data_IF_317623173869
#
_entry.id   IF_317623173869
#
_cell.length_a   1.000
_cell.length_b   1.000
_cell.length_c   1.000
_cell.angle_alpha   90.00
_cell.angle_beta   90.00
_cell.angle_gamma   90.00
#
_symmetry.space_group_name_H-M   'P 1'
#
loop_
_entity.id
_entity.type
_entity.pdbx_description
1 polymer ?
#
# COMPACT_ATOMS: atom_id res chain seq x y z
N UNK A 1 -10.05 7.46 -15.22
CA UNK A 1 -7.99 8.01 -15.75
C UNK A 1 -7.41 8.72 -15.40
N UNK A 2 -7.02 8.64 -14.62
CA UNK A 2 -5.57 9.31 -14.63
C UNK A 2 -4.73 8.31 -15.34
N UNK A 3 -4.83 8.42 -16.31
CA UNK A 3 -4.43 8.97 -17.33
C UNK A 3 -2.92 10.26 -17.21
N UNK A 4 -2.29 9.64 -17.12
CA UNK A 4 -1.13 10.15 -18.13
C UNK A 4 -1.44 10.20 -19.18
N UNK A 5 -1.85 11.64 -19.14
CA UNK A 5 -2.68 11.50 -20.97
C UNK A 5 -1.56 11.83 -21.78
N UNK A 6 -1.59 10.81 -23.27
CA UNK A 6 -0.93 10.63 -24.32
C UNK A 6 -1.53 12.55 -24.97
N UNK A 7 -0.34 12.93 -24.94
CA UNK A 7 -0.65 13.63 -26.54
C UNK A 7 0.75 13.35 -27.66
N UNK A 8 0.28 13.37 -28.45
CA UNK A 8 0.96 12.54 -29.50
C UNK A 8 2.04 14.08 -30.03
N UNK A 9 2.81 13.38 -30.98
CA UNK A 9 4.18 14.13 -31.34
C UNK A 9 3.89 14.18 -32.72
N UNK A 10 3.21 15.33 -33.76
CA UNK A 10 3.99 15.29 -34.92
C UNK A 10 4.25 16.75 -35.47
N UNK A 11 5.10 16.74 -35.87
CA UNK A 11 4.61 18.21 -36.65
C UNK A 11 5.18 19.60 -36.02
N UNK A 12 6.37 20.29 -35.66
CA UNK A 12 7.21 20.37 -37.14
C UNK A 12 8.85 21.23 -36.82
N UNK A 13 9.71 21.41 -37.52
CA UNK A 13 11.25 21.77 -37.33
C UNK A 13 11.42 23.24 -37.32
N UNK A 14 12.49 23.48 -36.79
CA UNK A 14 13.56 24.78 -36.52
C UNK A 14 13.67 24.99 -35.54
N UNK A 15 14.70 26.04 -34.82
CA UNK A 15 15.80 26.34 -35.61
C UNK A 15 17.30 26.58 -34.23
N UNK A 16 18.21 26.48 -34.28
CA UNK A 16 19.47 27.09 -34.05
C UNK A 16 19.80 27.11 -32.78
N UNK A 17 20.64 26.31 -31.89
CA UNK A 17 22.24 26.61 -31.80
C UNK A 17 22.96 27.87 -31.37
N UNK A 18 24.29 26.95 -30.54
CA UNK A 18 24.92 28.18 -30.75
C UNK A 18 26.19 28.47 -28.95
N UNK A 19 26.68 27.24 -28.22
CA UNK A 19 27.70 28.04 -27.70
C UNK A 19 28.13 28.04 -26.14
N UNK A 20 28.86 27.51 -25.28
CA UNK A 20 30.45 27.38 -25.47
C UNK A 20 30.98 26.28 -23.96
N UNK A 21 32.01 25.62 -24.30
CA UNK A 21 33.11 25.60 -23.33
C UNK A 21 33.63 26.34 -22.34
N UNK A 22 34.28 25.81 -21.42
CA UNK A 22 35.61 25.22 -20.76
C UNK A 22 35.87 25.04 -19.71
N UNK A 23 36.80 23.86 -19.62
CA UNK A 23 38.25 24.19 -18.50
C UNK A 23 37.73 25.09 -17.61
N UNK A 24 38.72 24.51 -15.91
CA UNK A 24 39.68 23.37 -15.79
C UNK A 24 39.68 23.29 -13.78
N UNK A 25 40.22 22.13 -14.15
CA UNK A 25 40.95 21.75 -12.64
C UNK A 25 41.49 22.36 -12.20
N UNK A 26 41.34 22.49 -10.67
CA UNK A 26 42.84 21.93 -10.07
C UNK A 26 42.21 21.08 -8.34
N UNK A 27 43.67 20.24 -8.25
CA UNK A 27 44.11 19.89 -6.58
C UNK A 27 43.51 19.87 -5.17
N UNK A 28 43.44 19.12 -4.82
CA UNK A 28 43.38 18.93 -2.94
C UNK A 28 44.27 19.42 -2.69
N UNK A 29 44.01 19.69 -0.78
CA UNK A 29 44.53 18.59 -0.08
C UNK A 29 44.07 18.22 0.80
N UNK A 30 44.12 17.22 1.61
CA UNK A 30 44.00 16.79 2.96
C UNK A 30 44.24 17.50 3.97
N UNK A 31 43.09 17.40 5.04
CA UNK A 31 43.47 17.72 6.36
C UNK A 31 42.42 17.04 7.57
N UNK A 32 42.57 16.37 7.66
CA UNK A 32 41.94 15.43 9.03
C UNK A 32 41.76 16.40 10.48
N UNK A 33 40.38 16.59 10.53
CA UNK A 33 39.77 17.35 11.58
C UNK A 33 38.38 16.71 12.40
N UNK A 34 38.94 15.85 13.38
CA UNK A 34 38.01 15.78 14.47
C UNK A 34 37.36 16.96 14.82
N UNK A 35 36.28 17.15 14.96
CA UNK A 35 35.15 18.08 15.77
C UNK A 35 34.19 17.76 16.17
N UNK A 36 33.88 17.59 17.64
CA UNK A 36 33.18 17.39 18.40
C UNK A 36 32.16 18.25 18.28
N UNK A 37 30.78 17.44 18.24
CA UNK A 37 29.19 18.16 18.14
C UNK A 37 28.89 18.32 19.40
N UNK A 38 28.75 19.15 19.86
CA UNK A 38 28.40 20.23 21.24
C UNK A 38 26.76 19.63 20.36
N UNK A 39 25.73 19.19 21.34
CA UNK A 39 24.55 19.30 21.15
C UNK A 39 24.27 20.74 21.77
N UNK A 40 23.45 21.24 21.26
CA UNK A 40 22.90 22.46 21.64
C UNK A 40 21.25 22.00 21.78
N UNK A 41 20.78 21.53 22.68
CA UNK A 41 19.46 21.19 23.14
C UNK A 41 18.51 22.24 23.42
N UNK A 42 18.00 22.21 22.58
CA UNK A 42 16.78 23.20 23.28
C UNK A 42 15.81 22.58 23.30
N UNK A 43 15.11 22.76 25.07
CA UNK A 43 13.69 22.43 25.35
C UNK A 43 12.53 22.50 24.33
N UNK A 44 12.01 21.62 23.54
CA UNK A 44 10.59 21.54 22.64
C UNK A 44 9.87 21.48 24.12
N UNK A 45 8.86 22.41 24.58
CA UNK A 45 7.90 22.28 25.26
C UNK A 45 6.62 21.82 24.65
N UNK A 46 6.20 20.50 24.69
CA UNK A 46 5.43 19.65 24.54
C UNK A 46 4.27 20.17 25.40
N UNK A 47 3.32 20.53 25.19
CA UNK A 47 1.68 20.78 25.88
C UNK A 47 1.70 19.62 25.29
N UNK A 48 1.63 18.83 26.86
CA UNK A 48 0.73 17.28 27.05
C UNK A 48 -0.58 17.92 26.63
N UNK A 49 -1.43 17.32 25.76
CA UNK A 49 -2.80 17.21 25.69
C UNK A 49 -3.04 15.98 26.80
N UNK A 50 -3.34 16.31 27.96
CA UNK A 50 -3.71 15.08 28.76
C UNK A 50 -4.87 14.20 28.41
N UNK A 51 -5.03 13.47 27.82
CA UNK A 51 -6.13 12.40 27.70
C UNK A 51 -5.90 11.15 28.88
N UNK A 52 -7.05 12.11 29.74
CA UNK A 52 -7.88 11.46 30.85
C UNK A 52 -8.07 10.23 29.99
N UNK A 53 -7.65 8.53 30.59
CA UNK A 53 -7.98 7.76 30.28
C UNK A 53 -9.21 7.67 30.81
N UNK A 54 -10.55 8.03 30.74
CA UNK A 54 -12.22 7.65 31.02
C UNK A 54 -12.18 6.19 31.56
N UNK A 55 -11.99 5.63 32.46
CA UNK A 55 -12.81 4.43 32.67
C UNK A 55 -13.89 3.83 32.60
N UNK A 56 -14.41 3.39 31.60
CA UNK A 56 -15.27 3.13 31.07
C UNK A 56 -15.43 1.50 30.68
N UNK A 57 -16.33 1.49 31.55
CA UNK A 57 -16.23 -0.17 32.06
C UNK A 57 -17.82 -0.54 31.01
N UNK A 58 -17.14 -0.91 29.86
CA UNK A 58 -17.84 -1.42 28.64
C UNK A 58 -17.01 -1.34 27.75
N UNK A 59 -16.01 -2.60 27.50
CA UNK A 59 -15.59 -2.55 25.96
C UNK A 59 -16.44 -2.19 24.59
N UNK A 60 -15.87 -1.60 24.24
CA UNK A 60 -16.66 -1.24 22.58
C UNK A 60 -17.29 -2.50 22.45
N UNK A 61 -18.54 -1.98 21.31
CA UNK A 61 -19.16 -3.28 20.74
C UNK A 61 -18.13 -3.88 19.89
N UNK A 62 -17.29 -2.99 18.97
CA UNK A 62 -17.14 -3.72 17.71
C UNK A 62 -15.76 -4.32 18.48
N UNK A 63 -15.15 -3.97 19.58
CA UNK A 63 -14.09 -5.13 20.48
C UNK A 63 -14.75 -6.81 21.00
N UNK A 64 -15.79 -6.54 21.91
CA UNK A 64 -16.37 -7.65 21.83
C UNK A 64 -16.99 -8.62 20.52
N UNK A 65 -17.53 -7.65 19.30
CA UNK A 65 -17.24 -8.63 18.25
C UNK A 65 -16.50 -9.10 17.40
N UNK A 66 -14.91 -8.59 17.50
CA UNK A 66 -13.97 -9.43 17.38
C UNK A 66 -13.60 -10.48 18.25
N UNK A 67 -13.30 -10.10 19.58
CA UNK A 67 -13.24 -11.28 20.48
C UNK A 67 -13.72 -12.54 20.32
N UNK A 68 -15.31 -11.97 20.73
CA UNK A 68 -16.69 -13.55 20.08
C UNK A 68 -15.93 -13.81 19.04
N UNK A 69 -15.54 -13.74 18.03
CA UNK A 69 -15.19 -14.51 16.73
C UNK A 69 -13.95 -15.10 16.94
N UNK A 70 -12.72 -14.57 17.49
CA UNK A 70 -11.65 -15.35 18.13
C UNK A 70 -11.58 -16.46 18.96
N UNK A 71 -12.56 -16.31 19.82
CA UNK A 71 -13.15 -17.53 20.72
C UNK A 71 -14.16 -18.54 19.94
N UNK A 72 -14.56 -18.07 18.89
CA UNK A 72 -15.56 -19.10 18.40
C UNK A 72 -14.89 -19.49 17.13
N UNK A 73 -13.62 -19.31 16.86
CA UNK A 73 -13.02 -19.92 15.97
C UNK A 73 -11.52 -20.47 16.54
N UNK A 74 -11.51 -20.67 17.82
CA UNK A 74 -10.76 -20.47 19.37
C UNK A 74 -9.39 -20.73 18.44
N UNK A 75 -9.11 -19.29 18.06
CA UNK A 75 -7.62 -18.43 17.46
C UNK A 75 -7.55 -18.08 18.86
N UNK A 76 -6.06 -18.20 19.37
CA UNK A 76 -5.24 -18.07 20.48
C UNK A 76 -5.15 -16.52 20.75
N UNK A 77 -6.03 -15.60 21.32
CA UNK A 77 -5.59 -14.43 21.59
C UNK A 77 -5.62 -13.82 23.37
N UNK A 78 -4.88 -12.51 23.53
CA UNK A 78 -4.99 -11.97 24.63
C UNK A 78 -4.97 -10.43 24.35
N UNK A 79 -5.33 -9.59 25.83
CA UNK A 79 -4.88 -8.08 25.52
C UNK A 79 -3.75 -7.88 26.05
N UNK A 80 -3.07 -6.97 25.26
CA UNK A 80 -1.69 -6.49 24.94
C UNK A 80 -1.56 -4.31 25.14
N UNK A 81 -2.95 -4.18 25.41
CA UNK A 81 -3.08 -2.47 25.46
C UNK A 81 -2.03 -1.91 26.65
N UNK A 82 -1.88 -2.77 27.18
CA UNK A 82 -1.04 -2.30 28.75
C UNK A 82 0.11 -1.82 28.18
N UNK A 83 1.32 -2.98 26.49
CA UNK A 83 2.12 -3.04 26.51
C UNK A 83 2.17 -1.48 25.25
N UNK A 84 0.94 -1.79 24.64
CA UNK A 84 0.81 -0.32 23.22
C UNK A 84 0.13 0.97 23.77
N UNK A 85 0.99 1.93 23.56
CA UNK A 85 0.20 3.82 23.57
C UNK A 85 -0.56 3.71 22.32
N UNK A 86 -1.37 2.90 22.84
CA UNK A 86 -2.82 3.48 21.86
C UNK A 86 -4.45 4.06 22.76
N UNK A 87 -5.14 4.66 22.64
CA UNK A 87 -6.58 5.21 22.88
C UNK A 87 -7.50 4.08 22.62
N UNK A 88 -6.83 3.11 21.51
CA UNK A 88 -7.60 1.93 21.37
C UNK A 88 -7.44 0.55 21.83
N UNK A 89 -8.30 -0.83 22.00
CA UNK A 89 -7.82 -1.80 22.40
C UNK A 89 -6.79 -2.24 21.31
N UNK A 90 -5.96 -3.22 21.96
CA UNK A 90 -4.75 -4.12 21.00
C UNK A 90 -4.95 -5.37 21.60
N UNK A 91 -5.15 -6.67 20.84
CA UNK A 91 -5.61 -7.78 21.34
C UNK A 91 -4.30 -8.19 20.04
N UNK A 92 -3.49 -9.38 20.82
CA UNK A 92 -2.74 -10.13 20.22
C UNK A 92 -3.25 -11.42 20.19
N UNK A 93 -3.12 -11.71 18.68
CA UNK A 93 -3.42 -13.25 18.05
C UNK A 93 -2.03 -14.08 17.61
N UNK A 94 -2.31 -15.47 18.03
CA UNK A 94 -1.48 -16.49 17.61
C UNK A 94 -0.15 -16.59 18.15
N UNK A 95 -0.24 -16.98 19.69
CA UNK A 95 0.66 -16.35 20.81
C UNK A 95 1.78 -17.63 20.20
N UNK A 96 2.95 -17.49 20.09
CA UNK A 96 3.92 -17.73 19.71
C UNK A 96 5.30 -17.58 20.77
N UNK A 97 5.56 -18.91 21.87
CA UNK A 97 6.55 -18.65 23.30
C UNK A 97 5.44 -17.26 24.04
N UNK A 98 6.11 -17.02 24.20
CA UNK A 98 6.05 -15.52 24.99
C UNK A 98 5.13 -14.27 24.18
N UNK A 99 5.76 -14.35 22.53
CA UNK A 99 4.76 -12.67 21.93
C UNK A 99 4.07 -13.28 20.94
N UNK A 100 3.33 -12.07 20.24
CA UNK A 100 2.14 -12.77 19.70
C UNK A 100 2.40 -12.64 18.48
N UNK A 101 2.16 -13.36 17.04
CA UNK A 101 2.67 -13.13 15.80
C UNK A 101 1.31 -11.43 14.79
N UNK A 102 0.62 -11.42 15.54
CA UNK A 102 -0.16 -10.47 15.19
C UNK A 102 -0.49 -9.40 16.23
N UNK A 103 -0.54 -8.30 16.29
CA UNK A 103 -1.18 -7.49 17.40
C UNK A 103 -2.38 -6.47 16.74
N UNK A 104 -3.63 -6.67 16.50
CA UNK A 104 -5.15 -6.15 16.34
C UNK A 104 -4.94 -5.20 17.35
N UNK A 105 -4.98 -4.19 16.56
CA UNK A 105 -5.33 -2.71 16.84
C UNK A 105 -6.81 -2.61 15.94
N UNK A 106 -7.73 -2.33 17.34
CA UNK A 106 -9.15 -2.44 17.20
C UNK A 106 -9.94 -0.89 17.31
N UNK A 107 -9.98 -0.50 15.64
CA UNK A 107 -10.44 0.67 15.45
C UNK A 107 -12.11 0.97 15.19
N UNK A 108 -12.83 1.62 16.36
CA UNK A 108 -14.15 1.73 15.94
C UNK A 108 -14.68 3.01 14.78
N UNK A 109 -15.85 2.86 14.57
CA UNK A 109 -16.19 4.23 13.56
C UNK A 109 -15.64 5.46 14.18
N UNK A 110 -14.96 6.45 13.55
CA UNK A 110 -15.28 7.86 13.94
C UNK A 110 -16.34 8.35 14.03
N UNK A 111 -16.46 8.95 14.79
CA UNK A 111 -17.67 9.96 15.34
C UNK A 111 -17.14 11.36 15.57
N UNK A 112 -18.39 12.36 16.31
CA UNK A 112 -18.24 13.55 16.83
C UNK A 112 -17.78 13.39 18.05
N UNK A 113 -17.17 12.33 18.84
CA UNK A 113 -16.90 11.80 20.12
C UNK A 113 -15.98 10.91 20.19
N UNK A 114 -15.53 10.55 18.97
CA UNK A 114 -14.43 9.36 18.68
C UNK A 114 -13.64 10.12 17.38
N UNK A 115 -12.65 11.08 17.27
CA UNK A 115 -11.72 11.51 16.59
C UNK A 115 -10.64 10.68 16.72
N UNK A 116 -10.22 10.27 15.62
CA UNK A 116 -8.83 8.85 15.44
C UNK A 116 -7.54 10.24 15.35
N UNK A 117 -6.31 10.21 15.56
CA UNK A 117 -5.34 10.80 15.38
C UNK A 117 -4.67 10.64 13.88
N UNK A 118 -4.62 11.81 13.20
CA UNK A 118 -3.91 11.32 11.98
C UNK A 118 -2.53 10.51 11.85
N UNK A 119 -1.46 10.66 13.15
CA UNK A 119 -0.33 10.12 13.34
C UNK A 119 -0.76 8.27 13.99
N UNK A 120 -1.95 8.40 14.07
CA UNK A 120 -1.89 6.64 15.15
C UNK A 120 -1.54 5.58 14.27
N UNK A 121 -2.02 5.27 13.53
CA UNK A 121 -2.05 3.60 12.70
C UNK A 121 -0.05 4.01 12.65
N UNK A 122 -0.06 5.49 11.63
CA UNK A 122 1.52 5.43 11.44
C UNK A 122 2.62 4.84 12.91
N UNK A 123 2.56 5.97 13.57
CA UNK A 123 3.04 5.89 14.61
C UNK A 123 3.14 4.29 15.51
N UNK A 124 2.09 3.65 15.63
CA UNK A 124 2.25 1.97 15.89
C UNK A 124 2.96 1.23 14.97
N UNK A 125 2.67 1.08 13.88
CA UNK A 125 3.44 1.15 12.66
C UNK A 125 4.87 0.29 12.96
N UNK A 126 5.00 2.28 13.22
CA UNK A 126 6.53 2.45 13.15
C UNK A 126 6.86 1.80 14.20
N UNK A 127 6.70 1.49 15.45
CA UNK A 127 7.14 1.11 16.57
C UNK A 127 7.72 -0.09 16.40
N UNK A 128 8.74 0.07 16.44
CA UNK A 128 10.36 -1.25 16.36
C UNK A 128 9.93 -2.12 17.85
N UNK A 129 9.56 -1.56 18.86
CA UNK A 129 9.65 -1.92 20.03
C UNK A 129 8.17 -2.91 20.54
N UNK A 130 6.99 -3.35 20.00
CA UNK A 130 6.06 -4.02 20.30
C UNK A 130 6.36 -5.28 20.09
N UNK A 131 6.06 -5.78 21.53
CA UNK A 131 6.09 -7.53 21.33
C UNK A 131 5.60 -8.22 20.42
N UNK A 132 4.90 -7.83 19.61
CA UNK A 132 4.01 -8.27 18.27
C UNK A 132 5.02 -8.66 16.65
N UNK A 133 5.09 -9.44 16.42
CA UNK A 133 5.54 -9.45 15.04
C UNK A 133 5.16 -8.45 13.81
N UNK A 134 4.09 -8.31 13.92
CA UNK A 134 3.63 -7.26 12.99
C UNK A 134 1.87 -6.95 13.49
N UNK A 135 1.61 -5.01 13.46
CA UNK A 135 0.48 -4.64 13.82
C UNK A 135 -0.51 -4.39 12.44
N UNK A 136 -1.62 -4.94 12.81
CA UNK A 136 -3.21 -5.39 11.66
C UNK A 136 -3.81 -3.99 12.37
N UNK A 137 -3.59 -2.50 11.86
CA UNK A 137 -5.14 -1.67 12.17
C UNK A 137 -6.51 -2.08 11.41
N UNK A 138 -6.81 -2.92 12.32
CA UNK A 138 -8.52 -3.43 12.26
C UNK A 138 -9.54 -2.12 12.21
N UNK A 139 -9.77 -1.39 11.30
CA UNK A 139 -10.62 -0.50 11.26
C UNK A 139 -12.34 -1.41 10.97
N UNK A 140 -13.44 -0.89 11.83
CA UNK A 140 -14.51 -1.22 12.14
C UNK A 140 -15.50 -1.22 10.57
N UNK A 141 -15.42 -0.68 9.68
CA UNK A 141 -15.90 -0.06 8.37
C UNK A 141 -15.72 -0.89 7.58
N UNK A 142 -14.06 -1.46 7.93
CA UNK A 142 -13.61 -2.66 6.73
C UNK A 142 -14.02 -3.74 7.19
N UNK A 143 -14.26 -4.27 8.48
CA UNK A 143 -14.60 -5.45 8.75
C UNK A 143 -16.09 -5.99 9.01
N UNK A 144 -16.71 -4.48 8.88
CA UNK A 144 -18.34 -4.91 8.19
C UNK A 144 -18.82 -5.09 7.33
N UNK A 145 -18.21 -4.13 5.69
CA UNK A 145 -18.33 -4.57 4.75
C UNK A 145 -17.33 -5.23 4.11
N UNK A 146 -16.27 -6.10 4.78
CA UNK A 146 -15.52 -7.44 4.10
C UNK A 146 -15.47 -8.77 5.26
N UNK A 147 -16.33 -8.32 5.97
CA UNK A 147 -16.15 -9.65 7.04
C UNK A 147 -15.48 -10.41 6.38
N UNK A 148 -15.81 -11.80 5.94
CA UNK A 148 -15.54 -12.93 5.29
C UNK A 148 -14.11 -12.47 5.03
N UNK A 149 -13.37 -11.57 4.19
CA UNK A 149 -11.85 -11.72 3.75
C UNK A 149 -11.36 -11.25 4.76
N UNK A 150 -12.15 -10.55 5.77
CA UNK A 150 -11.05 -9.99 6.91
C UNK A 150 -10.69 -11.28 7.50
N UNK A 151 -11.97 -11.72 7.71
CA UNK A 151 -11.77 -13.23 8.97
C UNK A 151 -11.03 -13.91 8.25
N UNK A 152 -10.65 -14.50 6.87
CA UNK A 152 -10.23 -15.11 6.63
C UNK A 152 -8.54 -14.87 5.88
N UNK A 153 -7.79 -13.35 6.37
CA UNK A 153 -6.99 -12.36 6.22
C UNK A 153 -6.77 -12.88 7.30
N UNK A 154 -7.00 -12.83 8.95
CA UNK A 154 -6.28 -12.71 10.02
C UNK A 154 -6.26 -14.67 10.36
N UNK A 155 -7.26 -14.96 9.95
CA UNK A 155 -7.29 -16.53 10.08
C UNK A 155 -5.64 -16.93 9.30
N UNK A 156 -5.67 -16.63 8.16
CA UNK A 156 -4.38 -17.08 7.41
C UNK A 156 -2.97 -16.72 7.86
N UNK A 157 -2.82 -15.05 8.65
CA UNK A 157 -1.83 -14.72 9.69
C UNK A 157 -1.49 -15.40 10.79
N UNK A 158 -2.66 -16.41 11.48
CA UNK A 158 -2.17 -16.90 12.30
C UNK A 158 -2.41 -18.71 11.66
N UNK A 159 -1.92 -19.35 10.62
CA UNK A 159 -1.50 -20.03 9.87
C UNK A 159 -2.71 -21.39 10.19
N UNK A 160 -3.98 -20.32 10.40
CA UNK A 160 -5.75 -21.12 10.54
C UNK A 160 -6.01 -21.48 9.31
N UNK A 161 -5.75 -21.57 7.91
CA UNK A 161 -6.16 -21.62 7.22
C UNK A 161 -7.03 -23.39 6.67
N UNK A 162 -8.28 -23.37 6.13
CA UNK A 162 -9.04 -24.02 5.54
C UNK A 162 -8.47 -24.91 4.62
N UNK A 163 -7.95 -24.12 3.42
CA UNK A 163 -7.28 -24.93 2.52
C UNK A 163 -5.80 -24.76 2.25
N UNK A 164 -4.50 -25.69 1.91
CA UNK A 164 -2.99 -25.23 1.29
C UNK A 164 -3.23 -25.84 -0.07
N UNK A 165 -3.16 -25.36 -0.72
CA UNK A 165 -2.68 -25.43 -2.16
C UNK A 165 -1.13 -25.34 -2.24
N UNK A 166 -0.47 -26.52 -3.21
CA UNK A 166 1.11 -26.22 -3.31
C UNK A 166 0.96 -25.29 -4.78
N UNK A 167 1.56 -24.54 -5.08
CA UNK A 167 1.72 -24.21 -6.66
C UNK A 167 2.55 -25.41 -7.87
N UNK A 168 3.03 -25.98 -7.01
CA UNK A 168 3.97 -27.09 -8.18
C UNK A 168 2.70 -28.10 -8.43
N UNK A 169 1.69 -27.96 -7.48
CA UNK A 169 0.69 -29.19 -8.35
C UNK A 169 -0.29 -28.54 -9.11
N UNK A 170 0.01 -26.87 -9.53
CA UNK A 170 -1.29 -25.93 -10.34
C UNK A 170 -0.96 -25.88 -11.28
N UNK A 171 -1.74 -25.29 -12.62
CA UNK A 171 -1.44 -25.19 -13.43
C UNK A 171 -1.60 -23.42 -13.74
N UNK A 172 -0.83 -22.73 -14.18
CA UNK A 172 -0.67 -21.36 -14.33
C UNK A 172 -1.17 -21.07 -16.07
N UNK A 173 -2.32 -20.49 -16.00
CA UNK A 173 -2.88 -19.48 -17.36
C UNK A 173 -2.92 -18.33 -17.38
N UNK A 174 -3.27 -17.39 -18.80
CA UNK A 174 -3.60 -16.14 -18.68
C UNK A 174 -5.23 -15.91 -18.83
N UNK A 175 -5.87 -15.60 -17.80
CA UNK A 175 -7.02 -15.23 -17.84
C UNK A 175 -7.91 -13.99 -18.60
N UNK A 176 -8.75 -14.11 -18.67
CA UNK A 176 -9.64 -12.59 -19.33
C UNK A 176 -9.96 -12.04 -18.27
N UNK A 177 -10.02 -10.67 -18.66
CA UNK A 177 -10.57 -9.27 -17.33
C UNK A 177 -12.02 -9.36 -16.56
N UNK A 178 -12.66 -10.19 -17.09
CA UNK A 178 -14.05 -10.46 -16.66
C UNK A 178 -13.89 -11.62 -15.67
N UNK A 179 -13.31 -12.79 -15.96
CA UNK A 179 -12.53 -13.36 -14.49
C UNK A 179 -12.25 -13.06 -13.86
N UNK A 180 -10.96 -12.49 -14.04
CA UNK A 180 -10.19 -11.54 -13.31
C UNK A 180 -10.80 -10.90 -12.14
N UNK A 181 -11.85 -9.94 -12.48
CA UNK A 181 -12.17 -9.08 -12.02
C UNK A 181 -13.77 -9.73 -11.01
N UNK A 182 -14.20 -10.74 -11.23
CA UNK A 182 -14.95 -11.46 -10.68
C UNK A 182 -14.20 -12.15 -9.67
N UNK A 183 -13.19 -13.19 -9.75
CA UNK A 183 -12.22 -13.70 -8.34
C UNK A 183 -11.85 -12.39 -7.41
N UNK A 184 -11.51 -11.15 -8.41
CA UNK A 184 -11.01 -10.21 -7.12
C UNK A 184 -11.68 -9.48 -6.22
N UNK A 185 -13.20 -9.22 -6.52
CA UNK A 185 -13.98 -8.56 -6.11
C UNK A 185 -14.26 -9.92 -4.92
N UNK A 186 -14.52 -10.33 -5.03
CA UNK A 186 -14.67 -12.14 -4.13
C UNK A 186 -13.68 -12.26 -3.37
N UNK A 187 -12.38 -12.10 -3.53
CA UNK A 187 -11.46 -12.93 -2.59
C UNK A 187 -10.81 -11.76 -1.96
N UNK A 188 -10.27 -10.71 -2.34
CA UNK A 188 -9.62 -9.86 -2.44
C UNK A 188 -10.13 -8.74 -1.85
N UNK A 189 -9.54 -7.95 -0.25
CA UNK A 189 -10.02 -7.01 0.62
C UNK A 189 -10.27 -6.00 -0.02
N UNK A 190 -9.64 -4.93 -0.82
CA UNK A 190 -10.10 -3.61 -2.08
C UNK A 190 -10.68 -3.98 -3.23
N UNK A 191 -11.33 -5.69 -3.33
CA UNK A 191 -11.45 -5.51 -5.08
C UNK A 191 -10.82 -5.43 -6.27
N UNK A 192 -11.85 -5.66 -7.15
CA UNK A 192 -10.98 -5.63 -8.68
C UNK A 192 -10.38 -4.38 -8.63
N UNK A 193 -9.39 -4.15 -9.46
CA UNK A 193 -9.07 -2.60 -10.35
C UNK A 193 -8.62 -2.86 -11.74
N UNK A 194 -8.20 -1.72 -12.62
CA UNK A 194 -8.19 -2.19 -13.67
C UNK A 194 -6.60 -2.52 -14.02
N UNK A 195 -6.70 -3.87 -14.68
CA UNK A 195 -5.45 -4.08 -15.31
C UNK A 195 -5.05 -4.70 -16.96
N UNK A 196 -3.98 -4.77 -17.09
CA UNK A 196 -3.92 -5.13 -18.72
C UNK A 196 -3.52 -7.34 -18.96
N UNK A 197 -3.03 -7.25 -17.55
CA UNK A 197 -2.41 -8.85 -17.87
C UNK A 197 -3.08 -9.37 -17.29
N UNK A 198 -3.32 -10.50 -16.75
CA UNK A 198 -3.97 -11.08 -15.61
C UNK A 198 -3.59 -12.91 -15.69
N UNK A 199 -3.28 -13.33 -15.15
CA UNK A 199 -3.01 -14.62 -14.50
C UNK A 199 -3.76 -15.79 -13.50
N UNK A 200 -4.22 -16.48 -13.76
CA UNK A 200 -4.67 -17.65 -12.61
C UNK A 200 -3.78 -18.47 -12.56
N UNK A 201 -3.99 -19.35 -11.02
CA UNK A 201 -3.60 -20.94 -10.97
C UNK A 201 -4.77 -21.52 -10.53
N UNK A 202 -4.78 -23.02 -11.11
CA UNK A 202 -5.55 -23.89 -11.32
C UNK A 202 -5.15 -24.80 -11.04
N UNK A 203 -6.13 -25.45 -9.87
CA UNK A 203 -5.89 -26.86 -9.06
C UNK A 203 -6.13 -27.83 -10.35
N UNK A 204 -5.92 -29.11 -9.89
CA UNK A 204 -5.74 -30.02 -10.22
C UNK A 204 -7.37 -30.51 -10.61
N UNK A 205 -8.19 -30.04 -10.24
CA UNK A 205 -9.42 -30.40 -10.79
C UNK A 205 -10.28 -29.06 -11.59
N UNK A 206 -9.04 -28.42 -11.94
CA UNK A 206 -9.78 -27.03 -13.24
C UNK A 206 -10.04 -26.12 -12.35
N UNK A 207 -10.36 -25.76 -10.82
CA UNK A 207 -10.49 -24.68 -9.76
C UNK A 207 -9.68 -23.78 -10.20
N UNK A 208 -10.21 -22.24 -10.36
CA UNK A 208 -9.44 -21.01 -10.18
C UNK A 208 -9.11 -20.91 -8.94
N UNK A 209 -7.80 -21.18 -8.39
CA UNK A 209 -7.51 -21.13 -6.71
C UNK A 209 -6.92 -19.50 -6.32
N UNK A 210 -6.32 -18.61 -7.48
CA UNK A 210 -5.08 -17.48 -7.35
C UNK A 210 -5.60 -17.09 -8.59
N UNK A 211 -5.08 -15.67 -8.46
CA UNK A 211 -5.60 -14.49 -9.54
C UNK A 211 -4.02 -13.55 -8.95
N UNK A 212 -3.12 -13.46 -9.90
CA UNK A 212 -2.32 -11.92 -9.87
C UNK A 212 -2.60 -11.19 -11.22
N UNK A 213 -2.71 -9.78 -11.05
CA UNK A 213 -3.07 -8.56 -12.53
C UNK A 213 -1.84 -7.97 -12.38
N UNK A 214 -1.44 -7.39 -13.45
CA UNK A 214 0.05 -6.77 -13.75
C UNK A 214 -0.59 -5.15 -14.93
N UNK A 215 -0.17 -4.30 -14.28
CA UNK A 215 -0.10 -2.72 -15.38
C UNK A 215 0.37 -3.28 -16.93
N UNK A 216 0.16 -2.26 -17.24
CA UNK A 216 0.74 -2.17 -18.40
C UNK A 216 2.18 -1.49 -19.03
N UNK A 217 2.87 -1.94 -19.55
CA UNK A 217 4.52 -1.27 -19.42
C UNK A 217 4.53 -0.01 -19.71
N UNK A 218 5.53 0.48 -18.74
CA UNK A 218 5.51 1.72 -18.39
C UNK A 218 7.22 2.11 -18.79
N UNK A 219 7.91 2.69 -19.53
CA UNK A 219 9.11 3.18 -19.68
C UNK A 219 9.06 3.82 -18.50
N UNK A 220 10.00 3.41 -17.97
CA UNK A 220 11.06 4.39 -16.92
C UNK A 220 12.94 4.47 -16.78
N UNK A 221 13.10 5.42 -16.84
CA UNK A 221 14.42 5.58 -16.81
C UNK A 221 14.67 4.88 -15.96
N UNK A 222 15.78 4.31 -15.75
CA UNK A 222 16.50 3.71 -13.87
C UNK A 222 17.77 4.63 -13.66
N UNK A 223 18.37 4.11 -12.82
CA UNK A 223 19.84 4.53 -12.67
C UNK A 223 20.85 3.11 -13.47
N UNK A 224 21.98 3.27 -13.69
CA UNK A 224 22.47 1.83 -14.54
C UNK A 224 22.29 1.37 -15.45
N UNK A 225 21.23 2.34 -16.33
CA UNK A 225 20.58 1.74 -17.56
C UNK A 225 21.14 2.61 -19.12
N UNK A 226 21.22 1.69 -19.76
CA UNK A 226 21.30 2.34 -20.93
C UNK A 226 20.24 2.60 -22.42
N UNK A 227 18.86 2.14 -21.32
CA UNK A 227 17.68 2.39 -21.94
C UNK A 227 16.60 2.39 -21.06
N UNK A 228 15.67 2.91 -21.21
CA UNK A 228 14.32 2.96 -20.55
C UNK A 228 13.58 1.39 -19.84
N UNK A 229 13.63 0.95 -18.55
CA UNK A 229 13.27 0.06 -17.88
C UNK A 229 11.59 -0.15 -18.61
N UNK A 230 11.67 -1.65 -18.77
CA UNK A 230 10.11 -1.99 -18.82
C UNK A 230 9.30 -2.52 -17.83
N UNK A 231 9.26 -1.63 -17.20
CA UNK A 231 8.84 -1.40 -15.49
C UNK A 231 7.39 -1.94 -15.65
N UNK A 232 6.95 -2.84 -15.11
CA UNK A 232 5.43 -3.02 -14.71
C UNK A 232 5.15 -3.74 -13.05
N UNK A 233 3.43 -2.91 -12.62
CA UNK A 233 3.09 -3.08 -11.52
C UNK A 233 2.26 -5.00 -11.09
N UNK A 234 2.86 -4.70 -10.41
CA UNK A 234 2.12 -6.45 -9.62
C UNK A 234 0.95 -5.06 -8.46
N UNK A 235 -0.67 -5.25 -9.71
CA UNK A 235 -1.22 -4.69 -8.83
C UNK A 235 -2.35 -5.28 -8.09
N UNK A 236 -2.35 -6.63 -8.28
CA UNK A 236 -3.11 -7.65 -7.48
C UNK A 236 -2.62 -8.69 -7.14
N UNK A 237 -2.48 -9.45 -6.06
CA UNK A 237 -2.36 -11.13 -5.75
C UNK A 237 -3.99 -11.06 -4.61
N UNK A 238 -4.19 -12.76 -5.46
CA UNK A 238 -4.77 -13.14 -4.07
C UNK A 238 -5.14 -14.67 -4.26
N UNK A 239 -5.04 -15.21 -3.43
CA UNK A 239 -5.66 -16.44 -3.57
C UNK A 239 -7.69 -16.67 -3.14
N UNK A 240 -8.01 -17.28 -2.91
CA UNK A 240 -9.21 -17.72 -2.39
C UNK A 240 -9.34 -17.57 -1.07
N UNK A 241 -10.00 -16.73 -0.87
CA UNK A 241 -10.47 -16.39 1.07
C UNK A 241 -10.34 -17.26 2.39
N UNK A 242 -10.77 -19.00 1.71
CA UNK A 242 -10.78 -20.03 2.33
C UNK A 242 -9.19 -20.87 2.59
N UNK A 243 -8.27 -20.74 1.64
CA UNK A 243 -7.28 -21.00 1.73
C UNK A 243 -5.77 -20.14 1.26
N UNK A 244 -5.08 -20.87 1.28
CA UNK A 244 -3.39 -20.51 0.97
C UNK A 244 -2.82 -20.75 -0.16
N UNK A 245 -1.99 -20.48 -1.00
CA UNK A 245 -1.48 -20.98 -2.38
C UNK A 245 -0.06 -20.54 -2.12
N UNK A 246 0.67 -21.91 -1.30
CA UNK A 246 2.53 -21.77 -1.00
C UNK A 246 3.01 -21.84 -2.47
N UNK A 247 4.17 -20.48 -2.66
CA UNK A 247 4.74 -20.22 -3.91
C UNK A 247 3.85 -19.90 -4.76
N UNK A 248 2.27 -19.61 -4.70
CA UNK A 248 1.54 -18.83 -5.64
C UNK A 248 1.81 -17.63 -6.47
N UNK A 249 2.53 -16.53 -5.59
CA UNK A 249 2.67 -15.65 -5.74
C UNK A 249 3.66 -15.75 -6.89
N UNK A 250 4.77 -16.58 -6.56
CA UNK A 250 6.01 -16.76 -6.75
C UNK A 250 5.98 -17.40 -8.50
N UNK A 251 4.99 -18.14 -8.48
CA UNK A 251 4.61 -18.77 -9.98
C UNK A 251 4.19 -18.17 -10.57
N UNK A 252 3.38 -17.16 -9.87
CA UNK A 252 2.66 -16.25 -11.26
C UNK A 252 3.63 -15.18 -11.77
N UNK A 253 3.97 -14.72 -11.16
CA UNK A 253 5.39 -13.87 -11.20
C UNK A 253 6.39 -14.15 -12.54
N UNK A 254 6.43 -15.94 -11.95
CA UNK A 254 7.43 -16.37 -13.18
C UNK A 254 6.91 -16.27 -14.28
N UNK A 255 5.75 -16.78 -14.55
CA UNK A 255 4.85 -16.87 -15.62
C UNK A 255 4.68 -15.28 -16.20
N UNK A 256 4.58 -13.95 -15.75
CA UNK A 256 4.72 -12.91 -16.09
C UNK A 256 6.02 -12.95 -16.86
N UNK A 257 6.78 -13.15 -15.91
CA UNK A 257 8.47 -12.52 -16.77
C UNK A 257 8.88 -13.70 -17.81
N UNK A 258 8.55 -14.79 -17.63
CA UNK A 258 8.37 -15.53 -19.13
C UNK A 258 7.87 -14.86 -20.10
N UNK A 259 6.75 -14.40 -19.92
CA UNK A 259 5.90 -13.98 -21.01
C UNK A 259 6.16 -12.90 -21.27
N UNK A 260 6.53 -11.70 -20.74
CA UNK A 260 6.77 -9.90 -20.70
C UNK A 260 7.80 -9.56 -20.64
N UNK A 261 9.15 -10.53 -20.67
CA UNK A 261 9.99 -9.60 -20.33
C UNK A 261 10.23 -8.69 -19.44
N UNK A 262 9.81 -8.49 -18.62
CA UNK A 262 9.84 -7.13 -17.85
C UNK A 262 11.17 -6.99 -17.64
N UNK A 263 12.17 -5.99 -16.71
CA UNK A 263 13.13 -5.15 -16.41
C UNK A 263 13.08 -5.16 -14.89
N UNK A 264 11.71 -4.81 -14.67
CA UNK A 264 11.42 -4.51 -13.02
C UNK A 264 9.66 -5.15 -12.67
N UNK A 265 9.70 -5.05 -11.43
CA UNK A 265 7.98 -5.43 -11.17
C UNK A 265 8.40 -4.32 -10.08
N UNK A 266 7.06 -3.47 -9.78
CA UNK A 266 6.62 -2.58 -8.57
C UNK A 266 5.78 -3.11 -7.57
N UNK A 267 5.43 -2.99 -6.49
CA UNK A 267 4.46 -2.92 -5.47
C UNK A 267 4.17 -2.75 -4.63
N UNK A 268 2.64 -2.09 -4.38
CA UNK A 268 2.48 -1.71 -3.17
C UNK A 268 2.05 -2.08 -2.09
N UNK A 269 2.11 -2.04 -0.77
CA UNK A 269 1.44 -2.83 0.45
C UNK A 269 0.95 -1.85 1.07
N UNK A 270 0.12 -1.97 1.58
CA UNK A 270 -1.08 -1.65 2.43
C UNK A 270 -0.47 -1.92 3.95
N UNK A 271 0.08 -0.48 4.66
CA UNK A 271 0.84 -0.92 5.87
C UNK A 271 -0.62 -0.72 7.00
N UNK A 272 -1.60 -0.71 7.10
CA UNK A 272 -2.76 -1.45 7.80
C UNK A 272 -3.16 -2.78 8.20
N UNK A 273 -2.50 -3.68 7.14
CA UNK A 273 -2.56 -5.37 6.82
C UNK A 273 -1.22 -5.82 7.12
N UNK A 274 -0.46 -4.77 7.89
CA UNK A 274 1.13 -5.63 8.06
C UNK A 274 2.39 -4.84 7.90
N UNK A 275 3.65 -5.79 7.81
CA UNK A 275 4.66 -5.24 7.37
C UNK A 275 4.82 -6.09 6.21
N UNK A 276 6.01 -5.44 5.16
CA UNK A 276 5.89 -5.95 3.41
C UNK A 276 6.75 -7.37 3.48
N UNK A 277 7.07 -7.79 4.73
CA UNK A 277 8.52 -8.91 5.03
C UNK A 277 8.16 -9.72 4.37
N UNK A 278 6.69 -10.63 4.25
CA UNK A 278 6.52 -11.40 3.30
C UNK A 278 6.66 -11.46 1.85
N UNK A 279 7.67 -10.00 1.61
CA UNK A 279 7.77 -9.96 -0.18
C UNK A 279 9.32 -10.10 -0.41
N UNK A 280 9.90 -9.77 0.65
CA UNK A 280 11.13 -10.10 0.72
C UNK A 280 12.39 -11.37 0.36
N UNK A 281 11.53 -12.39 0.65
CA UNK A 281 11.93 -13.62 0.07
C UNK A 281 11.64 -14.19 -1.56
N UNK A 282 10.39 -12.88 -2.02
CA UNK A 282 10.06 -13.11 -3.29
C UNK A 282 11.15 -12.29 -4.34
N UNK A 283 12.05 -11.77 -3.65
CA UNK A 283 13.20 -10.57 -3.97
C UNK A 283 12.56 -9.28 -3.80
N UNK A 284 11.08 -8.63 -3.54
CA UNK A 284 11.06 -7.69 -3.47
C UNK A 284 11.57 -6.66 -2.61
N UNK A 285 12.54 -5.53 -2.77
CA UNK A 285 13.14 -5.18 -1.94
C UNK A 285 12.09 -3.44 -1.47
N UNK A 286 12.34 -2.92 0.05
CA UNK A 286 11.54 -1.87 0.29
C UNK A 286 12.20 -0.85 -0.03
N UNK A 287 11.92 0.04 -1.50
CA UNK A 287 12.29 1.33 -1.73
C UNK A 287 12.18 2.42 -1.63
N UNK A 288 10.45 2.78 -0.76
CA UNK A 288 10.27 4.02 -0.24
C UNK A 288 8.77 3.38 0.82
N UNK A 289 8.64 4.47 2.24
CA UNK A 289 7.42 4.78 2.17
C UNK A 289 6.80 5.54 2.06
N UNK A 290 5.02 5.87 1.58
CA UNK A 290 4.56 6.62 1.70
C UNK A 290 3.38 7.64 2.93
N UNK A 291 3.79 8.56 3.57
CA UNK A 291 2.59 8.67 4.30
C UNK A 291 1.41 8.57 4.12
N UNK A 292 0.92 8.55 5.25
CA UNK A 292 -1.02 7.93 5.35
C UNK A 292 -1.33 9.00 4.31
N UNK A 293 -2.98 8.65 4.02
CA UNK A 293 -3.61 8.87 3.45
C UNK A 293 -4.94 9.30 4.16
N UNK A 294 -5.45 9.97 4.05
CA UNK A 294 -6.88 10.54 4.81
C UNK A 294 -8.28 10.39 3.78
N UNK A 295 -9.12 9.09 4.51
CA UNK A 295 -10.36 9.12 3.76
C UNK A 295 -11.40 9.91 5.31
N UNK A 296 -12.63 9.79 4.73
CA UNK A 296 -13.79 9.74 5.02
C UNK A 296 -14.53 8.92 5.52
N UNK A 297 -15.05 8.90 6.91
CA UNK A 297 -16.68 7.51 6.86
C UNK A 297 -17.62 8.31 6.95
N UNK A 298 -18.49 8.39 6.02
CA UNK A 298 -19.73 8.88 5.71
C UNK A 298 -20.54 7.91 6.52
N UNK A 299 -21.19 8.32 7.91
CA UNK A 299 -22.48 8.16 8.89
C UNK A 299 -23.95 8.16 8.14
N UNK A 300 -23.95 9.07 7.19
CA UNK A 300 -25.53 9.46 6.45
C UNK A 300 -26.25 8.10 5.83
N UNK A 301 -25.13 7.24 5.15
CA UNK A 301 -25.96 6.09 4.80
C UNK A 301 -25.93 4.54 5.63
N UNK A 302 -26.86 3.99 5.98
CA UNK A 302 -26.88 2.99 7.26
C UNK A 302 -25.74 1.93 7.34
N UNK A 303 -25.25 1.68 6.67
CA UNK A 303 -23.95 1.29 6.85
C UNK A 303 -22.85 2.02 6.36
N UNK A 304 -21.86 2.57 7.39
CA UNK A 304 -21.23 3.75 6.84
C UNK A 304 -19.73 3.27 6.02
N UNK A 305 -19.48 4.33 5.32
CA UNK A 305 -18.71 3.67 3.45
C UNK A 305 -17.61 4.81 3.69
N UNK A 306 -16.42 4.02 3.45
CA UNK A 306 -15.43 4.83 3.18
C UNK A 306 -15.30 5.42 2.14
N UNK A 307 -15.42 7.19 2.27
CA UNK A 307 -15.16 7.43 1.04
C UNK A 307 -13.34 8.31 1.05
N UNK A 308 -13.09 8.54 -0.31
CA UNK A 308 -11.64 8.65 -0.59
C UNK A 308 -11.52 10.15 -0.70
N UNK A 309 -10.62 10.97 -0.19
CA UNK A 309 -10.20 12.32 -0.76
C UNK A 309 -9.09 12.77 -1.33
N UNK A 310 -8.61 11.10 -1.76
CA UNK A 310 -7.12 11.80 -2.72
C UNK A 310 -7.52 10.69 -4.09
N UNK A 311 -6.58 11.19 -5.23
CA UNK A 311 -6.22 10.41 -6.44
C UNK A 311 -7.72 10.05 -6.86
N UNK A 312 -7.77 8.85 -7.52
CA UNK A 312 -9.05 8.57 -8.87
C UNK A 312 -10.63 8.76 -7.26
N UNK A 313 -10.88 9.35 -6.38
CA UNK A 313 -11.97 9.23 -6.07
C UNK A 313 -12.31 10.92 -5.97
N UNK A 314 -11.42 11.42 -5.93
CA UNK A 314 -11.79 12.90 -5.94
C UNK A 314 -12.99 13.70 -7.68
N UNK A 315 -13.46 14.07 -6.75
CA UNK A 315 -14.57 15.07 -7.46
C UNK A 315 -15.63 14.23 -8.53
N UNK A 316 -16.22 13.16 -7.95
CA UNK A 316 -17.12 12.65 -8.26
C UNK A 316 -18.71 13.01 -8.16
N UNK A 317 -19.58 13.09 -9.16
CA UNK A 317 -20.59 13.68 -9.03
C UNK A 317 -21.55 12.08 -8.24
N UNK A 318 -22.26 12.44 -7.21
CA UNK A 318 -23.08 11.61 -7.10
C UNK A 318 -23.92 10.13 -7.64
N UNK A 319 -24.19 10.67 -9.20
CA UNK A 319 -24.90 10.04 -9.73
C UNK A 319 -23.68 9.32 -10.89
N UNK A 320 -22.83 9.37 -11.13
CA UNK A 320 -21.86 8.67 -11.91
C UNK A 320 -21.52 7.43 -11.45
N UNK A 321 -22.77 6.93 -12.18
CA UNK A 321 -22.40 4.73 -12.09
C UNK A 321 -21.29 4.39 -12.95
N UNK A 322 -20.35 5.00 -12.68
CA UNK A 322 -18.99 4.73 -13.43
C UNK A 322 -18.22 4.45 -12.13
N UNK A 323 -18.56 5.51 -10.61
CA UNK A 323 -17.83 5.03 -9.75
C UNK A 323 -17.97 3.69 -9.03
N UNK A 324 -18.94 3.42 -8.61
CA UNK A 324 -19.40 1.71 -7.99
C UNK A 324 -18.28 0.84 -8.83
N UNK A 325 -18.73 0.94 -10.25
CA UNK A 325 -17.68 0.42 -10.43
C UNK A 325 -15.82 0.21 -10.74
N UNK A 326 -15.24 1.30 -10.13
CA UNK A 326 -14.14 1.36 -9.60
C UNK A 326 -13.80 0.72 -8.26
N UNK A 327 -14.63 0.64 -7.13
CA UNK A 327 -14.47 0.02 -5.88
C UNK A 327 -14.39 1.38 -5.21
N UNK A 328 -13.85 2.90 -5.22
CA UNK A 328 -13.50 3.62 -4.96
C UNK A 328 -14.42 5.11 -4.77
N UNK A 329 -15.29 4.92 -3.92
CA UNK A 329 -16.25 6.37 -3.61
C UNK A 329 -15.81 7.35 -3.08
N UNK A 330 -15.79 8.54 -3.87
CA UNK A 330 -15.25 9.97 -2.99
C UNK A 330 -15.83 10.52 -2.02
N UNK A 331 -15.84 11.72 -1.35
CA UNK A 331 -16.23 12.75 -0.83
C UNK A 331 -17.55 13.44 -2.08
N UNK A 332 -18.58 13.35 -1.61
CA UNK A 332 -19.34 14.81 -2.05
C UNK A 332 -18.43 16.06 -2.95
N UNK A 333 -19.03 16.21 -3.99
CA UNK A 333 -18.23 17.49 -5.07
C UNK A 333 -17.93 19.01 -4.56
N UNK A 334 -19.68 18.79 -3.65
CA UNK A 334 -19.58 20.55 -3.06
C UNK A 334 -18.45 20.76 -1.76
N UNK A 335 -18.83 19.24 -0.67
CA UNK A 335 -17.68 19.07 0.45
C UNK A 335 -16.20 19.11 -0.41
N UNK A 336 -15.78 18.66 -1.17
CA UNK A 336 -14.34 18.83 -2.04
C UNK A 336 -13.90 20.07 -2.38
N UNK A 337 -14.84 21.21 -2.67
CA UNK A 337 -14.97 22.75 -3.54
C UNK A 337 -15.12 23.04 -1.82
N UNK A 338 -15.65 23.19 -0.82
CA UNK A 338 -15.49 23.67 0.60
C UNK A 338 -14.10 23.61 1.10
N UNK A 339 -13.54 22.51 1.27
CA UNK A 339 -12.11 22.20 1.54
C UNK A 339 -10.92 22.74 0.77
N UNK A 340 -11.26 22.74 -0.38
CA UNK A 340 -10.73 23.92 -1.15
C UNK A 340 -10.38 24.86 -0.64
N UNK A 341 -10.97 25.89 -0.59
CA UNK A 341 -11.03 27.24 0.77
C UNK A 341 -10.56 27.18 1.92
N UNK A 342 -10.31 26.24 2.64
CA UNK A 342 -9.85 25.79 4.19
C UNK A 342 -8.38 25.78 3.61
N UNK A 343 -7.44 26.21 4.16
CA UNK A 343 -5.90 26.41 4.70
C UNK A 343 -5.59 25.40 5.80
N UNK A 344 -6.18 25.33 7.34
CA UNK A 344 -6.21 24.70 8.42
C UNK A 344 -6.98 23.61 8.93
N UNK A 345 -6.33 23.25 9.51
CA UNK A 345 -6.83 21.56 9.98
C UNK A 345 -8.02 21.56 10.80
N UNK A 346 -8.49 22.69 11.78
CA UNK A 346 -9.75 22.39 12.67
C UNK A 346 -10.83 22.99 11.35
N UNK A 347 -10.61 24.04 10.66
CA UNK A 347 -11.91 24.47 9.58
C UNK A 347 -12.19 23.00 8.44
N UNK A 348 -10.91 22.45 8.17
CA UNK A 348 -10.82 21.24 7.59
C UNK A 348 -12.19 19.84 8.06
N UNK A 349 -11.76 19.82 9.69
CA UNK A 349 -12.63 19.19 10.39
C UNK A 349 -13.97 20.02 10.66
N UNK A 350 -14.01 20.71 10.75
CA UNK A 350 -15.68 21.37 10.73
C UNK A 350 -16.55 21.32 9.57
N UNK A 351 -15.66 21.60 8.01
CA UNK A 351 -16.38 20.78 7.01
C UNK A 351 -17.19 19.99 6.96
N UNK A 352 -16.08 18.80 7.20
CA UNK A 352 -16.22 17.46 7.32
C UNK A 352 -17.55 17.23 8.21
N UNK A 353 -17.61 17.73 8.97
CA UNK A 353 -18.69 17.70 10.18
C UNK A 353 -19.61 17.77 9.97
N UNK A 354 -19.61 19.14 9.29
CA UNK A 354 -21.11 19.68 9.17
C UNK A 354 -21.25 18.88 7.87
N UNK A 355 -21.08 17.89 7.56
CA UNK A 355 -21.40 17.31 6.42
C UNK A 355 -21.84 15.61 6.50
N UNK A 356 -21.17 15.52 8.27
CA UNK A 356 -21.48 14.25 8.79
C UNK A 356 -20.12 13.37 8.22
N UNK A 357 -19.32 13.66 8.14
CA UNK A 357 -18.06 12.69 6.90
C UNK A 357 -16.81 12.82 8.49
N UNK A 358 -16.71 11.96 8.37
CA UNK A 358 -15.36 11.99 9.74
C UNK A 358 -14.15 11.09 9.55
N UNK A 359 -13.28 11.65 9.51
CA UNK A 359 -12.15 11.02 8.65
C UNK A 359 -11.67 9.95 9.51
N UNK A 360 -10.56 9.12 8.91
CA UNK A 360 -9.71 8.10 8.85
C UNK A 360 -8.48 8.16 8.26
N UNK A 361 -7.65 7.45 9.07
CA UNK A 361 -5.83 7.37 8.16
C UNK A 361 -5.89 5.98 8.54
N UNK A 362 -4.90 5.92 7.05
CA UNK A 362 -4.19 4.68 7.12
C UNK A 362 -2.97 4.92 8.12
N UNK A 363 -1.93 3.60 7.91
CA UNK A 363 -0.61 3.64 8.66
C UNK A 363 0.54 4.56 7.09
N UNK A 364 -0.19 4.56 5.83
CA UNK A 364 0.71 5.08 4.71
C UNK A 364 0.92 3.22 3.97
N UNK A 365 1.46 3.83 2.53
CA UNK A 365 1.86 2.76 1.67
C UNK A 365 2.92 2.26 1.72
N UNK A 366 4.08 1.11 1.84
CA UNK A 366 5.07 0.52 1.30
C UNK A 366 5.27 0.31 -0.03
N UNK A 367 6.60 0.91 -0.87
CA UNK A 367 6.68 0.41 -2.02
C UNK A 367 7.78 -0.55 -1.93
N UNK A 368 7.37 -1.58 -2.77
CA UNK A 368 7.83 -2.56 -3.32
C UNK A 368 8.86 -2.48 -5.01
N UNK A 369 9.88 -2.83 -5.13
CA UNK A 369 10.61 -3.06 -6.03
C UNK A 369 11.38 -4.42 -6.52
N UNK A 370 11.01 -5.22 -7.42
CA UNK A 370 11.50 -6.62 -7.81
C UNK A 370 12.64 -5.83 -8.92
N UNK A 371 13.49 -5.94 -9.02
CA UNK A 371 14.33 -6.06 -10.27
C UNK A 371 14.84 -7.83 -10.90
N UNK A 372 14.65 -7.55 -11.94
CA UNK A 372 14.75 -8.90 -12.64
C UNK A 372 16.00 -9.24 -13.18
N UNK A 373 16.65 -10.36 -12.47
CA UNK A 373 18.06 -10.77 -12.40
C UNK A 373 18.11 -11.81 -13.52
N UNK A 374 18.80 -11.65 -14.69
CA UNK A 374 18.64 -12.58 -15.57
C UNK A 374 19.54 -13.88 -15.23
N UNK A 375 20.33 -14.11 -14.17
CA UNK A 375 20.80 -14.97 -13.87
C UNK A 375 19.61 -16.13 -12.96
N UNK A 376 18.58 -15.29 -12.44
CA UNK A 376 17.64 -16.23 -12.01
C UNK A 376 16.54 -16.35 -12.42
N UNK A 377 16.46 -15.93 -13.62
CA UNK A 377 14.99 -16.63 -15.18
C UNK A 377 15.08 -18.01 -15.31
N UNK A 378 13.70 -18.20 -15.66
CA UNK A 378 13.75 -19.92 -16.35
C UNK A 378 14.78 -19.83 -17.37
N UNK A 379 15.12 -20.72 -18.30
CA UNK A 379 15.60 -20.91 -19.39
C UNK A 379 14.75 -20.33 -20.39
N UNK A 380 13.59 -20.34 -20.63
CA UNK A 380 12.70 -19.68 -21.95
C UNK A 380 12.35 -18.22 -21.73
N UNK A 381 12.38 -17.74 -20.14
CA UNK A 381 12.21 -16.64 -20.23
C UNK A 381 13.45 -15.68 -20.88
N UNK A 382 14.78 -16.39 -20.00
CA UNK A 382 16.21 -15.56 -20.82
C UNK A 382 16.01 -15.46 -22.37
N UNK A 383 15.83 -17.07 -22.72
CA UNK A 383 15.49 -16.96 -24.64
C UNK A 383 14.77 -16.05 -25.09
N UNK A 384 13.87 -15.50 -24.55
CA UNK A 384 13.06 -14.16 -24.89
C UNK A 384 13.50 -12.61 -24.55
N UNK A 385 14.27 -13.15 -23.78
CA UNK A 385 15.13 -12.02 -23.25
C UNK A 385 16.03 -11.22 -24.91
N UNK A 386 16.86 -12.35 -24.66
CA UNK A 386 17.78 -12.58 -26.43
C UNK A 386 16.85 -12.19 -27.50
N UNK A 387 15.79 -12.80 -27.74
CA UNK A 387 14.86 -12.63 -28.84
C UNK A 387 14.57 -10.92 -28.77
N UNK A 388 14.50 -10.05 -27.79
CA UNK A 388 14.07 -8.69 -27.67
C UNK A 388 15.11 -8.09 -27.72
N UNK A 389 16.59 -8.29 -27.52
CA UNK A 389 17.57 -7.68 -27.15
C UNK A 389 17.47 -7.12 -26.38
N UNK A 390 17.31 -7.55 -24.92
CA UNK A 390 17.86 -6.70 -23.00
C UNK A 390 18.37 -7.38 -22.91
N UNK A 391 19.83 -7.95 -23.56
CA UNK A 391 20.90 -8.28 -22.74
C UNK A 391 21.65 -7.22 -21.95
N UNK A 392 21.43 -5.79 -22.18
CA UNK A 392 22.06 -4.63 -21.69
C UNK A 392 21.57 -4.51 -20.31
N UNK A 393 20.76 -5.49 -19.72
CA UNK A 393 20.74 -5.09 -18.17
C UNK A 393 21.19 -6.06 -17.72
N UNK A 394 22.39 -6.02 -17.33
CA UNK A 394 23.03 -6.89 -16.14
C UNK A 394 23.40 -6.63 -15.41
N UNK A 395 22.45 -7.06 -13.93
CA UNK A 395 22.86 -6.35 -12.46
C UNK A 395 22.65 -7.65 -11.52
N UNK A 396 24.17 -8.38 -10.85
CA UNK A 396 23.68 -8.69 -9.64
C UNK A 396 23.56 -7.05 -8.67
N UNK A 397 22.73 -7.16 -8.29
CA UNK A 397 21.91 -6.10 -7.59
C UNK A 397 21.76 -6.61 -5.76
N UNK A 398 22.33 -5.48 -4.96
CA UNK A 398 21.58 -5.49 -3.42
C UNK A 398 20.94 -4.92 -3.21
N UNK A 399 20.28 -5.16 -2.24
CA UNK A 399 19.62 -4.20 -1.50
C UNK A 399 19.67 -2.72 -1.50
N UNK A 400 20.61 -2.34 -1.71
CA UNK A 400 21.47 -0.98 -1.11
C UNK A 400 20.98 -0.30 -3.19
N UNK A 401 21.66 -1.28 -4.08
CA UNK A 401 21.46 -0.70 -5.69
C UNK A 401 19.32 -0.43 -6.25
N UNK A 402 18.87 -1.60 -5.51
CA UNK A 402 17.48 -1.49 -5.82
C UNK A 402 16.71 0.31 -5.24
N UNK A 403 17.28 0.62 -3.78
CA UNK A 403 16.94 1.78 -3.27
C UNK A 403 16.98 2.81 -4.18
N UNK A 404 18.60 2.98 -4.57
CA UNK A 404 19.37 3.75 -5.76
C UNK A 404 19.05 3.92 -6.83
N UNK A 405 18.72 3.02 -7.68
CA UNK A 405 17.47 2.96 -8.89
C UNK A 405 16.25 3.73 -8.77
N UNK A 406 15.86 3.06 -7.44
CA UNK A 406 14.50 3.87 -7.48
C UNK A 406 14.15 5.38 -7.56
N UNK A 407 15.59 5.75 -6.42
CA UNK A 407 15.55 7.53 -6.46
C UNK A 407 15.68 8.24 -7.67
N UNK A 408 16.85 7.36 -8.28
CA UNK A 408 17.33 8.02 -9.46
C UNK A 408 16.46 7.91 -10.45
N UNK A 409 15.39 7.86 -10.46
CA UNK A 409 14.16 7.39 -11.86
C UNK A 409 13.73 8.11 -12.16
N UNK A 410 13.69 8.27 -13.63
CA UNK A 410 12.49 9.20 -14.70
C UNK A 410 11.66 8.10 -15.77
N UNK A 411 10.26 8.89 -15.11
CA UNK A 411 9.90 10.42 -13.88
C UNK A 411 10.14 9.37 -13.04
N UNK A 412 10.40 10.54 -12.05
CA UNK A 412 10.18 10.05 -10.24
C UNK A 412 8.29 10.36 -10.60
N UNK A 413 7.60 9.93 -9.59
CA UNK A 413 6.49 9.78 -8.66
C UNK A 413 6.30 11.10 -8.73
N UNK A 414 5.29 11.54 -9.47
CA UNK A 414 4.96 13.14 -8.99
C UNK A 414 4.51 13.13 -7.56
N UNK A 415 4.30 14.86 -7.69
CA UNK A 415 4.59 15.06 -5.46
C UNK A 415 3.07 14.82 -5.43
N UNK A 416 1.83 14.53 -6.28
CA UNK A 416 0.97 14.93 -6.80
C UNK A 416 -0.19 13.24 -6.73
N UNK A 417 0.90 12.62 -5.66
CA UNK A 417 -0.32 11.64 -4.79
C UNK A 417 -0.86 12.17 -3.66
N UNK A 418 -0.78 13.33 -2.67
CA UNK A 418 -1.82 13.96 -2.58
C UNK A 418 -2.39 15.02 -2.88
N UNK A 419 -3.54 15.22 -2.43
CA UNK A 419 -4.59 16.20 -2.89
C UNK A 419 -3.99 17.57 -3.09
N UNK A 420 -3.89 18.10 -4.48
CA UNK A 420 -3.96 19.95 -4.43
C UNK A 420 -4.86 20.87 -3.76
N UNK A 421 -6.08 20.25 -2.50
CA UNK A 421 -6.75 20.17 -2.07
C UNK A 421 -6.23 20.92 -0.64
N UNK A 422 -6.58 22.34 -0.18
CA UNK A 422 -5.59 23.15 0.57
C UNK A 422 -6.46 22.13 2.07
N UNK A 423 -7.53 22.11 2.18
CA UNK A 423 -8.12 21.53 3.21
C UNK A 423 -7.90 19.95 3.67
N UNK A 424 -7.77 19.31 2.32
CA UNK A 424 -7.45 17.99 2.04
C UNK A 424 -5.80 17.79 2.55
N UNK A 425 -5.00 18.68 2.23
CA UNK A 425 -3.54 18.34 2.68
C UNK A 425 -3.69 19.31 4.28
N UNK A 426 -4.23 19.96 4.95
CA UNK A 426 -4.01 20.36 6.16
C UNK A 426 -4.21 19.16 6.91
N UNK A 427 -5.16 18.48 6.81
CA UNK A 427 -5.41 16.49 7.46
C UNK A 427 -4.62 16.03 7.64
N UNK A 428 -3.86 16.32 6.75
CA UNK A 428 -2.36 15.33 6.37
C UNK A 428 -1.20 15.68 6.86
N UNK A 429 -0.82 15.70 8.11
CA UNK A 429 0.00 16.38 8.79
C UNK A 429 0.96 15.81 8.43
N UNK A 430 1.26 14.69 8.19
CA UNK A 430 2.92 14.07 7.73
C UNK A 430 3.06 14.46 6.02
N UNK A 431 1.77 14.03 5.33
CA UNK A 431 2.61 14.44 4.03
C UNK A 431 3.23 15.76 3.38
N UNK A 432 3.17 16.69 4.50
CA UNK A 432 4.25 17.82 4.29
C UNK A 432 5.40 17.80 4.51
N UNK A 433 6.12 17.04 3.77
CA UNK A 433 7.89 17.08 3.70
C UNK A 433 7.83 17.02 2.50
#
# INVERSE_FOLDING_TARGET
>A
MIALRCFDVTILCSMYAILSKSFLANSFPTTSIHQRYIRKTYPISYQRFHHEKTSTSGESCFVETVTSWLRDTNITYGDISEQISSPYTVVGIGKVGECFKVGLHIIPYPSKTNIIDPTLCKTLTDNETLTVQTIIHLHEDVWNRKNDIVKARLAAKVNRVNHRWYARKTRVQRIDIITAMEFLNEHHLWGATRSKFNYGLFDTDDELIAVATFSPRRHVNRAKSSRPYRSHELIRYCAKKDGHVIGGITKLVSAFCRELAPDDLVTCIDRDWGSGEGWQPIGFDKVAVMPPLVMAIDNNSGIPIRKYMVGAGIGSKENDSNNEKNGRPGIPSDVFIQLGEITDDNGALEVLRSNNLFPVYDAGVERRLLVIENTKLETQASVRREELGLDDIIHEIDVKDSVEIWHKSKPSFPADYYSSNTGINSLLIDAKI
#
